data_IF_752346125759
#
_entry.id   IF_752346125759
#
_cell.length_a   1.000
_cell.length_b   1.000
_cell.length_c   1.000
_cell.angle_alpha   90.00
_cell.angle_beta   90.00
_cell.angle_gamma   90.00
#
_symmetry.space_group_name_H-M   'P 1'
#
loop_
_entity.id
_entity.type
_entity.pdbx_description
1 polymer ?
#
# COMPACT_ATOMS: atom_id res chain seq x y z
N UNK A 1 13.62 -16.83 -13.08
CA UNK A 1 13.31 -16.83 -11.50
C UNK A 1 11.88 -16.19 -11.29
N UNK A 2 11.51 -17.43 -11.40
CA UNK A 2 9.70 -17.81 -10.73
C UNK A 2 9.78 -17.56 -9.21
N UNK A 3 9.82 -16.87 -8.50
CA UNK A 3 10.03 -16.22 -7.15
C UNK A 3 8.72 -16.73 -6.55
N UNK A 4 8.08 -17.86 -6.37
CA UNK A 4 6.85 -17.93 -5.60
C UNK A 4 6.36 -17.14 -4.55
N UNK A 5 7.31 -16.79 -4.13
CA UNK A 5 7.08 -15.26 -3.21
C UNK A 5 6.57 -14.03 -3.30
N UNK A 6 7.29 -13.89 -4.67
CA UNK A 6 7.05 -12.88 -5.60
C UNK A 6 5.56 -12.52 -6.12
N UNK A 7 4.80 -14.09 -6.33
CA UNK A 7 3.41 -14.28 -6.67
C UNK A 7 2.87 -14.09 -5.58
N UNK A 8 3.15 -14.89 -4.36
CA UNK A 8 1.84 -14.86 -3.14
C UNK A 8 2.07 -13.02 -2.68
N UNK A 9 2.88 -12.30 -3.01
CA UNK A 9 2.98 -10.94 -2.35
C UNK A 9 2.33 -10.15 -3.43
N UNK A 10 2.28 -10.54 -4.94
CA UNK A 10 1.41 -9.61 -5.89
C UNK A 10 -0.19 -9.81 -5.75
N UNK A 11 -0.45 -11.49 -5.23
CA UNK A 11 -1.55 -11.88 -5.08
C UNK A 11 -2.46 -11.34 -4.17
N UNK A 12 -1.52 -10.96 -2.82
CA UNK A 12 -2.03 -10.10 -1.41
C UNK A 12 -2.08 -9.27 -2.01
N UNK A 13 -0.69 -8.15 -2.60
CA UNK A 13 -1.48 -6.80 -2.43
C UNK A 13 -2.56 -6.31 -3.67
N UNK A 14 -2.73 -7.31 -5.13
CA UNK A 14 -3.84 -6.91 -5.37
C UNK A 14 -5.24 -7.18 -4.67
N UNK A 15 -5.05 -8.30 -3.88
CA UNK A 15 -6.26 -8.78 -3.16
C UNK A 15 -6.68 -7.69 -2.12
N UNK A 16 -5.94 -7.18 -1.00
CA UNK A 16 -5.65 -5.71 -0.62
C UNK A 16 -6.37 -4.72 -1.53
N UNK A 17 -5.52 -4.25 -2.41
CA UNK A 17 -6.35 -3.23 -3.34
C UNK A 17 -7.59 -3.67 -3.65
N UNK A 18 -8.18 -4.59 -3.82
CA UNK A 18 -9.48 -5.13 -4.65
C UNK A 18 -10.22 -5.07 -3.47
N UNK A 19 -10.35 -5.77 -2.31
CA UNK A 19 -11.20 -5.28 -1.47
C UNK A 19 -10.96 -3.69 -0.81
N UNK A 20 -10.25 -3.03 -0.77
CA UNK A 20 -9.92 -1.79 -0.39
C UNK A 20 -11.32 -1.12 -1.27
N UNK A 21 -10.99 -1.30 -2.70
CA UNK A 21 -11.87 -0.72 -3.60
C UNK A 21 -13.58 -1.46 -3.61
N UNK A 22 -13.73 -2.18 -3.32
CA UNK A 22 -14.81 -2.97 -3.02
C UNK A 22 -15.92 -2.69 -2.13
N UNK A 23 -15.16 -2.68 -0.52
CA UNK A 23 -15.81 -2.39 0.66
C UNK A 23 -15.50 -0.99 1.22
N UNK A 24 -14.23 -0.46 0.92
CA UNK A 24 -14.10 1.08 1.71
C UNK A 24 -14.28 2.61 0.58
N UNK A 25 -14.43 1.37 -0.84
CA UNK A 25 -14.64 2.63 -2.28
C UNK A 25 -12.98 3.47 -2.44
N UNK A 26 -11.76 2.74 -1.55
CA UNK A 26 -10.34 3.28 -1.75
C UNK A 26 -10.19 4.49 -0.92
N UNK A 27 -10.90 4.36 0.22
CA UNK A 27 -10.31 5.64 1.47
C UNK A 27 -9.03 4.73 2.14
N UNK A 28 -9.24 3.41 2.52
CA UNK A 28 -8.25 3.02 3.36
C UNK A 28 -6.66 2.92 2.64
N UNK A 29 -6.70 2.70 1.02
CA UNK A 29 -5.39 3.03 0.36
C UNK A 29 -5.21 4.54 0.20
N UNK A 30 -6.17 5.35 0.65
CA UNK A 30 -5.86 6.58 0.07
C UNK A 30 -5.25 7.19 1.30
N UNK A 31 -5.83 6.92 2.66
CA UNK A 31 -5.30 7.38 4.37
C UNK A 31 -3.98 6.61 3.99
N UNK A 32 -3.85 5.76 3.61
CA UNK A 32 -2.13 4.89 3.90
C UNK A 32 -1.43 6.34 3.30
N UNK A 33 -1.32 6.33 1.90
CA UNK A 33 -0.97 7.59 1.25
C UNK A 33 -0.53 8.56 1.89
N UNK A 34 -1.83 9.40 2.19
CA UNK A 34 -1.43 10.25 2.93
C UNK A 34 -0.85 10.44 4.19
N UNK A 35 -0.59 8.99 5.38
CA UNK A 35 0.32 8.76 6.24
C UNK A 35 1.65 8.43 5.71
N UNK A 36 1.66 7.83 4.65
CA UNK A 36 3.51 8.08 3.88
C UNK A 36 3.68 9.25 3.63
N UNK A 37 3.48 9.48 2.94
CA UNK A 37 3.37 11.26 2.44
C UNK A 37 4.08 12.31 4.11
N UNK A 38 3.03 11.66 5.25
CA UNK A 38 3.37 13.02 6.40
C UNK A 38 4.64 11.80 6.86
N UNK A 39 5.06 10.61 6.47
CA UNK A 39 6.05 10.29 7.03
C UNK A 39 7.54 10.62 5.84
N UNK A 40 7.32 11.00 4.64
CA UNK A 40 7.99 11.16 4.11
C UNK A 40 8.86 12.55 4.03
N UNK A 41 7.56 13.79 4.73
CA UNK A 41 8.04 15.25 4.97
C UNK A 41 8.59 14.85 6.43
N UNK A 42 8.41 13.48 7.58
CA UNK A 42 9.36 13.73 8.91
C UNK A 42 10.66 13.00 8.30
N UNK A 43 10.82 12.37 7.36
CA UNK A 43 12.41 11.42 7.98
C UNK A 43 12.86 12.94 6.84
N UNK A 44 12.52 13.44 5.55
CA UNK A 44 13.01 14.54 5.37
C UNK A 44 13.68 16.09 6.19
N UNK A 45 12.49 16.12 7.58
CA UNK A 45 12.87 16.37 8.43
C UNK A 45 14.52 16.06 8.96
N UNK A 46 14.53 15.20 9.08
CA UNK A 46 15.83 14.61 10.00
C UNK A 46 16.70 14.35 8.74
N UNK A 47 17.06 14.43 7.61
CA UNK A 47 18.34 14.95 6.91
C UNK A 47 19.00 15.72 7.02
#
# INVERSE_FOLDING_TARGET
MTNPIAVFLTVLILAGLGADLIFNSGDATMLLARKFFDLIEWVAFWR
#
